data_IF_104180890706
#
_entry.id   IF_104180890706
#
_cell.length_a   1.000
_cell.length_b   1.000
_cell.length_c   1.000
_cell.angle_alpha   90.00
_cell.angle_beta   90.00
_cell.angle_gamma   90.00
#
_symmetry.space_group_name_H-M   'P 1'
#
loop_
_entity.id
_entity.type
_entity.pdbx_description
1 polymer ?
#
# COMPACT_ATOMS: atom_id res chain seq x y z
N UNK A 1 -21.46 -7.72 -10.49
CA UNK A 1 -20.05 -8.06 -10.53
C UNK A 1 -19.84 -7.75 -8.95
N UNK A 2 -19.36 -8.11 -8.15
CA UNK A 2 -18.30 -7.68 -7.05
C UNK A 2 -17.58 -6.58 -7.08
N UNK A 3 -18.12 -5.31 -6.94
CA UNK A 3 -17.41 -4.21 -7.15
C UNK A 3 -16.21 -3.70 -6.19
N UNK A 4 -15.95 -4.68 -5.00
CA UNK A 4 -14.77 -4.78 -3.78
C UNK A 4 -14.84 -6.70 -3.75
N UNK A 5 -13.75 -6.86 -3.74
CA UNK A 5 -13.43 -8.17 -3.45
C UNK A 5 -11.88 -8.44 -3.65
N UNK A 6 -11.30 -9.09 -2.90
CA UNK A 6 -10.11 -9.72 -2.71
C UNK A 6 -10.12 -11.50 -3.85
N UNK A 7 -9.18 -11.62 -4.69
CA UNK A 7 -8.90 -12.64 -4.78
C UNK A 7 -7.74 -13.68 -4.17
N UNK A 8 -8.13 -14.76 -4.30
CA UNK A 8 -6.80 -15.58 -3.74
C UNK A 8 -7.00 -17.08 -3.92
N UNK A 9 -5.56 -17.30 -4.96
CA UNK A 9 -5.79 -18.50 -5.09
C UNK A 9 -4.80 -19.45 -4.26
N UNK A 10 -5.70 -20.62 -4.21
CA UNK A 10 -5.06 -21.34 -2.94
C UNK A 10 -4.82 -22.83 -3.76
N UNK A 11 -4.05 -24.01 -3.66
CA UNK A 11 -4.09 -25.31 -3.95
C UNK A 11 -5.26 -26.10 -3.85
N UNK A 12 -5.91 -26.49 -4.86
CA UNK A 12 -7.07 -27.28 -5.06
C UNK A 12 -7.27 -28.08 -4.00
N UNK A 13 -6.41 -28.77 -3.16
CA UNK A 13 -6.56 -29.65 -2.14
C UNK A 13 -6.94 -29.00 -0.91
N UNK A 14 -7.24 -27.55 -0.49
CA UNK A 14 -7.69 -27.25 0.39
C UNK A 14 -9.27 -27.20 0.35
N UNK A 15 -9.83 -27.38 -1.00
CA UNK A 15 -11.08 -27.38 -0.78
C UNK A 15 -12.17 -28.82 -0.31
N UNK A 16 -13.03 -28.05 0.39
CA UNK A 16 -14.28 -29.50 0.36
C UNK A 16 -15.18 -30.05 -0.79
N UNK A 17 -16.36 -30.66 -0.78
CA UNK A 17 -17.36 -30.78 -1.60
C UNK A 17 -17.60 -29.43 -2.28
N UNK A 18 -17.82 -29.49 -4.05
CA UNK A 18 -17.48 -28.12 -4.72
C UNK A 18 -18.97 -27.98 -4.49
N UNK A 19 -19.85 -28.89 -3.94
CA UNK A 19 -21.16 -28.58 -3.75
C UNK A 19 -21.68 -27.90 -2.70
N UNK A 20 -21.04 -27.96 -1.56
CA UNK A 20 -21.36 -27.37 -0.60
C UNK A 20 -21.21 -25.70 -1.02
N UNK A 21 -22.46 -25.05 -0.77
CA UNK A 21 -23.02 -23.48 -0.37
C UNK A 21 -22.79 -22.83 0.98
N UNK A 22 -22.01 -22.47 1.47
CA UNK A 22 -21.66 -21.69 2.51
C UNK A 22 -22.61 -20.30 2.37
N UNK A 23 -23.55 -20.51 2.90
CA UNK A 23 -24.51 -19.07 3.02
C UNK A 23 -24.21 -18.91 4.68
N UNK A 24 -22.71 -18.00 5.02
CA UNK A 24 -22.94 -17.15 5.80
C UNK A 24 -23.31 -15.37 4.96
N UNK A 25 -24.77 -15.70 5.10
CA UNK A 25 -24.99 -14.13 4.90
C UNK A 25 -24.76 -13.65 6.24
N UNK A 26 -24.08 -12.35 6.02
CA UNK A 26 -23.49 -11.48 7.21
C UNK A 26 -24.05 -10.37 6.38
N UNK A 27 -25.44 -9.46 6.52
CA UNK A 27 -25.92 -8.56 6.09
C UNK A 27 -25.96 -7.74 7.00
N UNK A 28 -24.73 -6.83 7.01
CA UNK A 28 -24.70 -5.39 7.90
C UNK A 28 -24.97 -4.65 6.72
N UNK A 29 -25.65 -3.96 6.34
CA UNK A 29 -26.32 -2.64 5.60
C UNK A 29 -26.45 -1.39 6.84
N UNK A 30 -25.18 -1.24 7.49
CA UNK A 30 -24.52 -0.51 8.51
C UNK A 30 -24.94 0.90 7.92
N UNK A 31 -25.62 2.04 8.50
CA UNK A 31 -25.21 3.47 8.07
C UNK A 31 -24.10 3.29 8.71
N UNK A 32 -23.61 4.37 7.92
CA UNK A 32 -21.65 5.00 8.10
C UNK A 32 -20.58 4.91 7.17
N UNK A 33 -19.40 4.91 7.12
CA UNK A 33 -18.35 4.82 6.50
C UNK A 33 -18.14 3.12 6.62
N UNK A 34 -17.64 3.07 5.31
CA UNK A 34 -17.28 3.91 4.18
C UNK A 34 -19.01 4.13 2.99
N UNK A 35 -19.82 3.02 3.16
CA UNK A 35 -21.62 3.21 2.95
C UNK A 35 -21.72 4.55 2.18
N UNK A 36 -21.54 5.43 3.48
CA UNK A 36 -21.67 6.70 3.42
C UNK A 36 -21.24 7.62 2.57
N UNK A 37 -19.89 7.05 1.96
CA UNK A 37 -19.04 7.99 1.08
C UNK A 37 -19.57 7.93 -0.36
N UNK A 38 -20.78 7.17 -0.81
CA UNK A 38 -21.35 7.24 -2.22
C UNK A 38 -22.73 7.75 -1.96
N UNK A 39 -23.32 8.25 -2.84
CA UNK A 39 -24.46 8.83 -2.99
C UNK A 39 -25.64 7.24 -3.73
N UNK A 40 -27.11 7.06 -3.26
CA UNK A 40 -27.50 5.88 -3.16
C UNK A 40 -27.33 5.65 -4.66
N UNK A 41 -27.43 6.34 -5.73
CA UNK A 41 -27.13 5.94 -7.09
C UNK A 41 -25.96 5.75 -7.71
N UNK A 42 -25.02 5.90 -7.07
CA UNK A 42 -23.68 5.33 -7.14
C UNK A 42 -23.31 3.99 -6.14
N UNK A 43 -24.08 3.62 -5.20
CA UNK A 43 -23.56 2.49 -4.08
C UNK A 43 -23.70 1.67 -4.76
N UNK A 44 -24.56 1.00 -5.97
CA UNK A 44 -24.47 -0.30 -6.82
C UNK A 44 -23.19 -0.36 -7.26
N UNK A 45 -22.79 0.53 -8.21
CA UNK A 45 -21.01 1.09 -8.89
C UNK A 45 -19.78 0.70 -7.70
N UNK A 46 -20.13 0.77 -6.40
CA UNK A 46 -19.13 1.29 -6.00
C UNK A 46 -19.05 0.29 -4.48
N UNK A 47 -20.32 -0.35 -4.29
CA UNK A 47 -20.19 -1.27 -2.98
C UNK A 47 -20.45 -2.56 -3.99
N UNK A 48 -20.83 -2.76 -4.55
CA UNK A 48 -21.03 -4.13 -5.03
C UNK A 48 -22.47 -4.68 -5.01
N UNK A 49 -23.20 -5.25 -5.96
CA UNK A 49 -24.61 -6.03 -5.77
C UNK A 49 -24.56 -7.13 -5.78
N UNK A 50 -23.23 -7.93 -6.17
CA UNK A 50 -23.19 -9.39 -6.39
C UNK A 50 -22.75 -10.40 -5.27
N UNK A 51 -23.56 -11.47 -5.09
CA UNK A 51 -23.58 -12.59 -3.84
C UNK A 51 -21.80 -12.95 -4.50
N UNK A 52 -20.91 -13.29 -3.59
CA UNK A 52 -20.21 -14.24 -3.62
C UNK A 52 -20.10 -15.63 -4.36
N UNK A 53 -19.44 -15.73 -5.52
CA UNK A 53 -19.55 -17.06 -6.07
C UNK A 53 -18.24 -17.69 -6.15
N UNK A 54 -18.61 -18.87 -6.19
CA UNK A 54 -17.25 -20.16 -6.12
C UNK A 54 -17.30 -21.14 -7.35
N UNK A 55 -16.25 -21.61 -7.89
CA UNK A 55 -15.88 -22.71 -8.64
C UNK A 55 -14.63 -23.10 -8.28
N UNK A 56 -14.64 -24.31 -9.16
CA UNK A 56 -13.38 -25.16 -8.34
C UNK A 56 -11.80 -24.71 -8.60
N UNK A 57 -11.64 -23.56 -9.02
CA UNK A 57 -10.57 -23.01 -8.81
C UNK A 57 -10.60 -21.63 -8.36
N UNK A 58 -11.66 -20.71 -8.14
CA UNK A 58 -11.37 -19.62 -7.77
C UNK A 58 -12.99 -19.67 -6.75
N UNK A 59 -12.21 -19.47 -5.36
CA UNK A 59 -13.64 -19.02 -4.20
C UNK A 59 -13.75 -17.54 -3.59
N UNK A 60 -14.67 -16.72 -4.13
CA UNK A 60 -14.95 -15.42 -3.51
C UNK A 60 -15.53 -15.54 -2.15
N UNK A 61 -15.23 -14.71 -1.35
CA UNK A 61 -15.44 -14.03 -0.03
C UNK A 61 -15.86 -12.70 0.31
N UNK A 62 -17.32 -12.52 0.65
CA UNK A 62 -17.91 -11.23 1.06
C UNK A 62 -16.88 -10.21 2.07
N UNK A 63 -16.38 -9.46 1.69
CA UNK A 63 -16.25 -8.57 2.70
C UNK A 63 -17.23 -8.07 3.95
N UNK A 64 -17.52 -8.37 5.04
CA UNK A 64 -18.68 -8.03 5.95
C UNK A 64 -18.93 -6.55 5.72
N UNK A 65 -18.22 -5.55 5.74
CA UNK A 65 -18.54 -4.43 5.76
C UNK A 65 -18.16 -3.80 4.33
N UNK A 66 -19.41 -3.37 3.69
CA UNK A 66 -19.84 -2.70 2.03
C UNK A 66 -18.62 -1.81 1.82
N UNK A 67 -18.90 -1.79 0.22
CA UNK A 67 -18.30 -0.32 0.50
C UNK A 67 -16.87 -0.30 0.41
N UNK A 68 -16.17 -1.17 0.96
CA UNK A 68 -14.34 -1.03 1.44
C UNK A 68 -13.33 -0.40 0.32
N UNK A 69 -13.89 -0.95 -0.55
CA UNK A 69 -12.74 -1.30 -1.83
C UNK A 69 -11.13 -1.44 -1.59
N UNK A 70 -11.40 -2.54 -0.92
CA UNK A 70 -9.59 -3.22 -0.89
C UNK A 70 -8.83 -2.90 -1.94
N UNK A 71 -7.61 -2.02 -1.85
CA UNK A 71 -6.36 -2.07 -3.00
C UNK A 71 -5.09 -2.65 -2.70
N UNK A 72 -4.96 -2.98 -1.24
CA UNK A 72 -3.87 -3.30 -1.29
C UNK A 72 -4.01 -4.91 -0.27
N UNK A 73 -3.24 -5.62 -0.62
CA UNK A 73 -3.06 -6.89 0.46
C UNK A 73 -1.75 -7.53 0.29
N UNK A 74 -1.72 -8.51 1.39
CA UNK A 74 -0.08 -9.13 1.30
C UNK A 74 -0.74 -10.39 2.63
N UNK A 75 0.47 -10.79 2.99
CA UNK A 75 0.71 -12.17 3.83
C UNK A 75 1.12 -12.13 5.22
N UNK A 76 0.78 -12.76 6.15
CA UNK A 76 1.90 -12.82 7.12
C UNK A 76 2.05 -14.03 7.16
N UNK A 77 3.86 -14.68 8.25
CA UNK A 77 4.23 -15.93 7.72
C UNK A 77 2.76 -16.90 8.61
N UNK A 78 1.72 -16.81 8.90
CA UNK A 78 0.98 -18.04 9.66
C UNK A 78 0.06 -18.21 8.22
N UNK A 79 0.16 -17.68 7.32
CA UNK A 79 -0.70 -17.65 6.05
C UNK A 79 -2.08 -16.65 6.06
N UNK A 80 -2.24 -15.72 7.44
CA UNK A 80 -3.23 -14.93 7.50
C UNK A 80 -3.08 -13.81 6.55
N UNK A 81 -4.18 -13.56 5.80
CA UNK A 81 -4.85 -12.01 5.03
C UNK A 81 -4.63 -11.36 5.17
N UNK A 82 -3.71 -10.02 4.86
CA UNK A 82 -4.49 -8.97 5.62
C UNK A 82 -4.27 -7.41 4.50
N UNK A 83 -5.21 -6.83 4.45
CA UNK A 83 -5.39 -6.18 3.38
C UNK A 83 -6.16 -4.61 4.14
N UNK A 84 -6.15 -3.56 3.10
CA UNK A 84 -6.52 -1.91 3.28
C UNK A 84 -7.13 -1.85 2.91
N UNK A 85 -8.47 -1.44 3.62
CA UNK A 85 -9.48 -0.59 3.13
C UNK A 85 -9.74 1.17 3.33
N UNK A 86 -9.66 1.05 1.58
CA UNK A 86 -9.32 2.58 1.05
C UNK A 86 -10.46 3.56 1.43
N UNK A 87 -11.78 3.09 1.80
CA UNK A 87 -12.84 4.55 2.25
C UNK A 87 -13.09 4.41 3.43
N UNK A 88 -12.35 3.21 4.22
CA UNK A 88 -12.45 3.74 5.99
C UNK A 88 -10.87 4.55 6.50
N UNK A 89 -10.13 3.79 6.06
CA UNK A 89 -8.51 3.78 6.11
C UNK A 89 -8.49 2.91 7.19
N UNK A 90 -9.32 1.88 7.22
CA UNK A 90 -9.29 0.50 8.28
C UNK A 90 -8.36 -0.55 7.84
N UNK A 91 -7.67 -1.65 8.39
CA UNK A 91 -7.18 -2.58 8.26
C UNK A 91 -7.77 -4.07 8.35
N UNK A 92 -8.09 -4.82 8.09
CA UNK A 92 -8.99 -6.02 8.03
C UNK A 92 -7.88 -7.46 7.69
N UNK A 93 -8.39 -8.67 8.42
CA UNK A 93 -7.51 -9.64 8.06
C UNK A 93 -8.88 -10.76 7.83
N UNK A 94 -8.16 -11.95 6.77
CA UNK A 94 -8.96 -12.82 6.48
C UNK A 94 -7.78 -14.03 6.83
N UNK A 95 -8.79 -15.23 7.69
CA UNK A 95 -7.96 -16.12 7.93
C UNK A 95 -8.54 -17.40 6.74
N UNK A 96 -7.66 -18.18 6.12
CA UNK A 96 -8.24 -18.75 5.16
C UNK A 96 -8.88 -20.45 5.99
N UNK A 97 -7.82 -20.73 6.61
CA UNK A 97 -8.81 -21.83 7.37
C UNK A 97 -9.93 -22.09 8.06
N UNK A 98 -10.40 -20.66 9.00
CA UNK A 98 -11.67 -20.71 9.36
C UNK A 98 -12.50 -20.07 8.21
N UNK A 99 -12.02 -19.45 7.58
CA UNK A 99 -13.10 -18.29 6.21
C UNK A 99 -13.82 -17.16 7.53
N UNK A 100 -12.78 -16.43 8.06
CA UNK A 100 -13.21 -15.28 8.90
C UNK A 100 -12.70 -14.22 8.73
N UNK A 101 -13.08 -13.05 8.74
CA UNK A 101 -12.95 -11.77 8.36
C UNK A 101 -12.58 -11.43 9.90
N UNK A 102 -12.09 -10.45 10.11
CA UNK A 102 -11.64 -9.59 11.72
C UNK A 102 -10.98 -7.97 10.65
N UNK A 103 -12.19 -7.09 11.01
CA UNK A 103 -11.78 -5.58 10.81
C UNK A 103 -10.95 -4.95 11.84
N UNK A 104 -10.43 -3.87 11.85
CA UNK A 104 -10.09 -3.18 12.68
C UNK A 104 -10.04 -1.81 12.75
N UNK A 105 -10.38 -0.79 13.08
CA UNK A 105 -11.02 0.61 12.97
C UNK A 105 -9.88 1.36 13.07
N UNK A 106 -9.73 1.93 12.29
CA UNK A 106 -8.37 3.30 12.46
C UNK A 106 -9.74 5.08 12.84
N UNK A 107 -9.85 5.24 14.38
CA UNK A 107 -10.64 6.21 14.36
C UNK A 107 -9.70 7.72 14.00
N UNK A 108 -8.48 7.76 14.30
CA UNK A 108 -7.52 8.83 13.75
C UNK A 108 -7.89 8.87 12.37
N UNK A 109 -7.94 8.01 11.85
CA UNK A 109 -8.13 8.35 10.02
C UNK A 109 -9.89 9.32 9.94
N UNK A 110 -10.58 8.61 10.54
CA UNK A 110 -12.59 9.22 10.23
C UNK A 110 -12.38 10.20 11.13
N UNK A 111 -11.44 10.52 12.39
CA UNK A 111 -12.03 12.10 12.89
C UNK A 111 -11.06 13.14 11.96
N UNK A 112 -9.95 12.51 11.14
CA UNK A 112 -9.72 13.49 10.28
C UNK A 112 -10.56 14.24 9.21
N UNK A 113 -11.00 13.29 8.90
CA UNK A 113 -12.28 13.50 7.24
C UNK A 113 -13.75 13.91 8.06
N UNK A 114 -13.85 13.75 9.01
CA UNK A 114 -14.60 14.43 9.56
C UNK A 114 -14.98 15.84 10.15
N UNK A 115 -13.22 16.26 10.41
CA UNK A 115 -13.19 17.37 10.84
C UNK A 115 -12.54 18.33 9.86
N UNK A 116 -12.21 17.60 8.25
CA UNK A 116 -11.90 18.37 6.98
C UNK A 116 -13.43 18.91 6.47
N UNK A 117 -14.81 17.54 6.76
CA UNK A 117 -15.82 18.01 6.16
C UNK A 117 -16.54 18.96 7.52
N UNK A 118 -15.91 19.00 8.17
CA UNK A 118 -16.72 20.00 9.11
C UNK A 118 -16.03 21.70 9.01
N UNK A 119 -14.61 21.87 8.48
CA UNK A 119 -14.50 23.05 8.14
C UNK A 119 -14.69 23.56 6.67
N UNK A 120 -14.63 22.67 5.77
CA UNK A 120 -14.95 23.20 4.35
C UNK A 120 -16.58 23.02 4.29
N UNK A 121 -17.73 22.75 5.50
CA UNK A 121 -19.25 22.72 5.35
C UNK A 121 -19.74 22.18 4.46
N UNK A 122 -18.93 21.17 3.94
CA UNK A 122 -19.32 19.99 2.99
C UNK A 122 -19.13 18.23 3.24
N UNK A 123 -19.53 17.31 3.13
CA UNK A 123 -19.28 16.20 3.17
C UNK A 123 -17.84 15.52 2.36
N UNK A 124 -17.13 15.50 2.67
CA UNK A 124 -15.73 15.69 2.11
C UNK A 124 -15.38 13.52 2.35
N UNK A 125 -15.45 12.50 1.09
CA UNK A 125 -15.76 10.99 1.55
C UNK A 125 -14.23 10.68 1.98
N UNK A 126 -14.25 10.15 2.71
CA UNK A 126 -13.12 9.24 3.12
C UNK A 126 -12.66 8.09 2.50
N UNK A 127 -11.18 8.50 1.33
CA UNK A 127 -10.93 8.15 0.45
C UNK A 127 -9.52 8.15 0.43
N UNK A 128 -8.74 6.87 0.37
CA UNK A 128 -7.07 6.72 -0.31
C UNK A 128 -7.03 5.93 -0.79
N UNK A 129 -5.48 6.05 -1.85
CA UNK A 129 -5.28 5.66 -2.86
C UNK A 129 -4.03 4.18 -1.66
N UNK A 130 -4.40 3.51 -1.06
CA UNK A 130 -4.18 2.71 -0.50
C UNK A 130 -3.00 1.17 -0.79
N UNK A 131 -1.98 1.60 -1.97
CA UNK A 131 -1.42 0.67 -2.98
C UNK A 131 -0.58 -0.12 -2.45
N UNK A 132 0.02 -0.26 -1.31
CA UNK A 132 1.54 -1.02 -0.79
C UNK A 132 0.82 -1.05 0.30
N UNK A 133 1.14 -1.99 0.80
CA UNK A 133 1.02 -3.00 2.34
C UNK A 133 2.12 -3.91 1.87
N UNK A 134 2.46 -4.27 3.48
CA UNK A 134 3.53 -5.10 3.94
C UNK A 134 3.45 -5.57 5.48
N UNK A 135 4.08 -6.92 5.52
CA UNK A 135 4.03 -7.42 6.59
C UNK A 135 5.60 -7.31 7.69
N UNK A 136 5.53 -6.96 8.42
CA UNK A 136 7.10 -6.61 9.13
C UNK A 136 7.01 -7.66 10.43
N UNK A 137 8.39 -8.19 10.39
CA UNK A 137 8.44 -9.47 11.25
C UNK A 137 8.48 -9.39 12.68
N UNK A 138 8.51 -7.86 13.34
CA UNK A 138 8.14 -7.46 14.50
C UNK A 138 6.60 -7.55 14.77
N UNK A 139 5.39 -8.11 13.72
CA UNK A 139 4.27 -8.25 14.10
C UNK A 139 3.61 -7.15 13.81
N UNK A 140 3.88 -6.19 12.90
CA UNK A 140 3.06 -5.17 12.39
C UNK A 140 2.84 -5.27 10.78
N UNK A 141 1.73 -4.64 10.43
CA UNK A 141 1.44 -4.27 9.38
C UNK A 141 1.55 -2.94 8.78
N UNK A 142 2.25 -2.72 8.01
CA UNK A 142 2.41 -0.92 7.29
C UNK A 142 1.69 -0.71 5.40
N UNK A 143 1.48 -0.01 5.41
CA UNK A 143 0.68 0.37 4.57
C UNK A 143 0.72 1.78 3.97
N UNK A 144 0.67 1.92 2.81
CA UNK A 144 0.42 3.52 2.52
C UNK A 144 -0.51 4.15 2.96
N UNK A 145 -0.33 5.82 2.57
CA UNK A 145 -1.78 6.74 2.61
C UNK A 145 -0.98 7.56 1.26
N UNK A 146 -1.64 7.48 0.25
CA UNK A 146 -1.26 8.69 -0.40
C UNK A 146 -2.12 10.20 -0.43
N UNK A 147 -3.18 10.04 0.79
CA UNK A 147 -4.21 11.19 0.39
C UNK A 147 -3.49 12.13 1.98
N UNK A 148 -2.76 11.63 3.07
CA UNK A 148 -2.81 12.36 4.00
C UNK A 148 -1.32 12.38 3.85
N UNK A 149 -0.43 12.33 2.86
CA UNK A 149 1.09 11.62 2.47
C UNK A 149 1.66 10.87 3.93
N UNK A 150 1.37 9.92 4.03
CA UNK A 150 1.82 8.91 5.01
C UNK A 150 1.84 7.81 4.87
N UNK A 151 2.85 6.94 5.82
CA UNK A 151 2.56 5.92 6.41
C UNK A 151 2.01 5.12 7.48
N UNK A 152 0.85 4.21 7.32
CA UNK A 152 -0.08 3.30 8.66
C UNK A 152 0.83 1.84 8.82
N UNK A 153 1.28 2.78 10.40
CA UNK A 153 1.71 0.80 11.01
C UNK A 153 0.71 0.34 11.70
N UNK A 154 0.34 -0.69 11.83
CA UNK A 154 -0.86 -1.62 12.73
C UNK A 154 0.19 -2.40 13.51
N UNK A 155 0.05 -2.27 14.91
CA UNK A 155 0.63 -3.45 15.79
C UNK A 155 -0.37 -4.54 16.03
N UNK A 156 -0.21 -5.96 15.01
CA UNK A 156 -1.01 -6.69 15.50
C UNK A 156 -1.59 -7.48 16.76
N UNK A 157 -0.63 -7.38 18.13
CA UNK A 157 -0.44 -7.53 19.21
C UNK A 157 -1.41 -6.49 20.23
N UNK A 158 -1.57 -5.26 19.73
CA UNK A 158 -2.10 -3.87 20.64
C UNK A 158 -3.18 -3.52 20.07
N UNK A 159 -3.29 -4.15 18.60
CA UNK A 159 -4.62 -3.89 17.51
C UNK A 159 -4.83 -2.04 17.73
N UNK A 160 -3.10 -1.27 17.43
CA UNK A 160 -3.34 -0.17 17.37
C UNK A 160 -2.27 0.42 15.87
N UNK A 161 -3.00 1.39 15.77
CA UNK A 161 -2.25 2.48 14.56
C UNK A 161 -1.27 3.62 15.09
N UNK A 162 -0.22 3.37 14.78
CA UNK A 162 0.79 4.61 14.84
C UNK A 162 0.90 5.34 12.90
N UNK A 163 0.72 6.53 12.75
CA UNK A 163 1.08 7.23 11.66
C UNK A 163 2.50 8.14 11.75
N UNK A 164 3.29 7.69 10.40
CA UNK A 164 4.32 8.42 10.01
C UNK A 164 4.31 9.19 9.23
N UNK A 165 4.13 10.46 9.43
CA UNK A 165 3.98 11.43 8.17
C UNK A 165 5.47 11.32 7.08
N UNK A 166 4.99 10.80 6.06
CA UNK A 166 5.70 11.03 4.74
C UNK A 166 6.99 12.21 4.25
N UNK A 167 7.84 12.68 4.53
CA UNK A 167 8.88 13.88 4.21
C UNK A 167 8.62 14.55 3.24
N UNK A 168 8.37 15.56 3.17
CA UNK A 168 7.32 16.38 1.74
C UNK A 168 8.51 17.67 1.93
N UNK A 169 9.71 17.53 1.62
CA UNK A 169 10.65 18.74 0.98
C UNK A 169 9.60 19.74 0.70
N UNK A 170 10.05 21.52 0.91
CA UNK A 170 9.44 22.26 0.34
C UNK A 170 9.83 22.81 -1.33
N UNK A 171 10.58 22.00 -1.61
CA UNK A 171 11.40 22.12 -3.09
C UNK A 171 10.61 21.05 -4.23
N UNK A 172 9.54 19.90 -3.23
CA UNK A 172 8.61 18.91 -4.41
C UNK A 172 7.49 19.66 -4.55
N UNK A 173 7.43 19.27 -6.15
CA UNK A 173 5.61 19.69 -6.22
C UNK A 173 4.41 18.85 -5.37
N UNK A 174 5.18 17.76 -5.18
CA UNK A 174 3.90 16.87 -3.94
C UNK A 174 4.64 15.71 -3.85
N UNK A 175 4.23 15.05 -2.37
CA UNK A 175 4.31 13.83 -2.40
C UNK A 175 3.24 12.72 -2.72
N UNK A 176 3.64 11.34 -3.01
CA UNK A 176 2.25 10.39 -3.25
C UNK A 176 3.61 9.33 -2.64
N UNK A 177 3.23 8.42 -1.38
CA UNK A 177 3.51 7.36 -1.20
C UNK A 177 3.00 5.95 -1.62
N UNK A 178 3.49 4.99 -3.00
CA UNK A 178 2.63 4.58 -3.67
C UNK A 178 2.27 2.99 -3.38
N UNK A 179 3.63 2.28 -3.38
CA UNK A 179 3.49 1.42 -3.27
C UNK A 179 4.83 1.05 -1.69
N UNK A 180 4.93 0.13 -0.92
CA UNK A 180 6.13 0.01 -0.11
C UNK A 180 6.24 -1.65 0.24
N UNK A 181 7.67 -1.86 0.01
CA UNK A 181 8.09 -3.20 0.94
C UNK A 181 8.84 -2.85 1.77
N UNK A 182 8.66 -3.62 2.95
CA UNK A 182 9.74 -4.00 4.34
C UNK A 182 10.69 -5.36 3.68
N UNK A 183 11.97 -4.62 4.40
CA UNK A 183 12.92 -5.35 4.49
C UNK A 183 13.95 -5.14 5.58
N UNK A 184 14.04 -6.45 6.04
CA UNK A 184 14.02 -6.26 7.94
C UNK A 184 13.51 -5.23 8.61
N UNK A 185 14.66 -3.94 8.97
CA UNK A 185 14.05 -3.09 9.86
C UNK A 185 13.92 -1.90 8.76
N UNK A 186 14.14 -1.78 7.18
CA UNK A 186 13.92 -0.58 6.81
C UNK A 186 12.46 -0.83 5.79
N UNK A 187 11.87 0.07 5.59
CA UNK A 187 10.59 0.55 4.55
C UNK A 187 11.06 1.61 3.25
N UNK A 188 10.82 0.88 1.84
CA UNK A 188 11.22 0.87 0.87
C UNK A 188 9.89 1.50 0.03
N UNK A 189 9.88 2.64 -0.09
CA UNK A 189 8.44 3.29 -0.45
C UNK A 189 8.62 3.96 -2.04
N UNK A 190 7.45 3.81 -3.00
CA UNK A 190 8.10 4.55 -4.13
C UNK A 190 7.50 6.12 -4.21
N UNK A 191 7.68 7.25 -4.06
CA UNK A 191 7.23 8.28 -4.14
C UNK A 191 6.76 8.58 -5.54
N UNK A 192 5.45 8.50 -6.02
CA UNK A 192 4.99 8.63 -7.35
C UNK A 192 5.18 9.91 -7.72
N UNK A 193 4.55 11.08 -7.04
CA UNK A 193 4.87 12.45 -7.69
C UNK A 193 6.17 12.81 -7.14
N UNK A 194 6.67 12.77 -5.82
CA UNK A 194 8.07 13.14 -5.75
C UNK A 194 9.24 12.55 -6.71
N UNK A 195 8.83 11.63 -7.52
CA UNK A 195 9.45 11.26 -8.39
C UNK A 195 10.61 10.79 -7.71
N UNK A 196 11.02 9.45 -6.78
CA UNK A 196 12.12 8.72 -5.89
C UNK A 196 11.53 7.80 -5.36
N UNK A 197 12.60 6.93 -5.04
CA UNK A 197 12.14 5.79 -4.03
C UNK A 197 13.18 6.13 -2.79
N UNK A 198 12.07 6.27 -1.85
CA UNK A 198 12.21 6.52 -0.04
C UNK A 198 12.76 5.31 0.75
N UNK A 199 13.51 5.88 1.28
CA UNK A 199 14.29 4.16 2.39
C UNK A 199 14.20 4.95 3.64
N UNK A 200 13.43 4.01 4.74
CA UNK A 200 13.04 4.52 5.85
C UNK A 200 13.57 3.34 6.53
N UNK A 201 14.77 3.83 7.39
CA UNK A 201 15.62 2.36 8.17
C UNK A 201 15.31 3.18 9.64
N UNK A 202 14.58 2.09 10.45
CA UNK A 202 14.48 1.97 11.86
C UNK A 202 15.64 1.34 12.78
N UNK A 203 16.00 2.29 13.29
CA UNK A 203 17.45 2.32 14.32
C UNK A 203 16.80 1.38 15.55
N UNK A 204 17.67 0.33 15.55
CA UNK A 204 16.68 -0.96 17.17
C UNK A 204 17.10 -0.58 18.31
N UNK A 205 17.95 0.77 18.56
CA UNK A 205 18.17 1.59 19.76
C UNK A 205 17.37 3.12 19.23
N UNK A 206 16.68 3.73 20.27
CA UNK A 206 16.60 5.15 20.37
C UNK A 206 15.50 5.88 19.59
N UNK A 207 14.92 4.88 18.79
CA UNK A 207 13.53 5.18 17.71
C UNK A 207 13.68 6.10 16.60
N UNK A 208 15.29 6.50 16.29
CA UNK A 208 15.28 7.24 15.47
C UNK A 208 15.33 6.48 13.81
N UNK A 209 14.65 7.39 13.26
CA UNK A 209 14.07 6.76 11.66
C UNK A 209 15.28 7.36 11.05
N UNK A 210 16.39 6.91 9.97
CA UNK A 210 17.35 7.56 9.32
C UNK A 210 15.95 7.12 7.77
N UNK A 211 16.35 8.55 7.04
CA UNK A 211 15.59 8.65 5.67
C UNK A 211 16.65 9.18 4.85
N UNK A 212 16.50 8.57 3.57
CA UNK A 212 16.92 9.09 2.46
C UNK A 212 16.47 8.51 1.25
N UNK A 213 16.38 9.21 0.08
CA UNK A 213 15.76 8.63 -1.41
C UNK A 213 16.68 8.90 -2.30
N UNK A 214 16.12 8.07 -3.59
CA UNK A 214 16.86 8.06 -4.64
C UNK A 214 16.03 8.58 -5.56
N UNK A 215 16.35 9.78 -6.20
CA UNK A 215 15.49 10.64 -7.23
C UNK A 215 15.39 9.99 -8.50
N UNK A 216 14.64 10.19 -9.19
CA UNK A 216 14.61 9.98 -10.72
C UNK A 216 15.68 10.15 -11.48
N UNK A 217 16.44 9.67 -12.53
CA UNK A 217 17.47 10.35 -13.52
C UNK A 217 16.69 11.58 -14.47
N UNK A 218 15.75 11.07 -14.17
CA UNK A 218 14.89 11.96 -15.32
C UNK A 218 13.88 13.13 -14.95
N UNK A 219 14.19 14.21 -14.91
CA UNK A 219 13.80 15.45 -14.91
C UNK A 219 11.99 15.14 -15.09
N UNK A 220 10.63 15.87 -14.72
CA UNK A 220 9.75 15.75 -14.41
C UNK A 220 8.65 14.52 -14.75
N UNK A 221 9.87 13.98 -14.07
CA UNK A 221 9.41 12.12 -13.99
C UNK A 221 8.21 11.75 -13.19
N UNK A 222 7.75 10.76 -13.00
CA UNK A 222 7.07 10.42 -11.99
C UNK A 222 7.57 8.69 -11.95
N UNK A 223 7.71 8.13 -10.24
CA UNK A 223 8.16 7.09 -10.22
C UNK A 223 6.78 5.68 -9.98
N UNK A 224 7.29 4.30 -10.19
CA UNK A 224 6.18 3.51 -9.86
C UNK A 224 6.69 2.42 -9.03
N UNK A 225 6.09 1.09 -9.51
CA UNK A 225 6.50 -0.06 -9.15
C UNK A 225 7.98 -0.29 -9.14
N UNK A 226 8.63 -1.04 -8.18
CA UNK A 226 10.01 -1.27 -7.63
C UNK A 226 10.22 -2.83 -7.28
N UNK A 227 11.15 -2.96 -7.40
CA UNK A 227 11.73 -4.43 -6.35
C UNK A 227 13.08 -4.48 -5.95
N UNK A 228 13.11 -5.73 -5.62
CA UNK A 228 14.66 -5.92 -5.29
C UNK A 228 15.09 -7.35 -5.75
N UNK A 229 16.14 -7.09 -6.09
CA UNK A 229 17.23 -8.40 -7.23
C UNK A 229 17.73 -9.22 -5.54
N UNK A 230 18.18 -10.49 -6.20
CA UNK A 230 18.76 -11.63 -5.08
C UNK A 230 20.27 -11.16 -4.44
N UNK A 231 20.41 -9.39 -5.24
CA UNK A 231 21.79 -9.35 -4.36
C UNK A 231 21.18 -7.68 -4.39
N UNK A 232 20.21 -7.58 -3.35
CA UNK A 232 19.72 -6.49 -2.93
C UNK A 232 19.74 -5.61 -3.67
N UNK A 233 19.93 -4.99 -4.71
CA UNK A 233 19.64 -3.66 -6.33
C UNK A 233 18.38 -3.64 -5.98
N UNK A 234 18.28 -2.64 -5.90
CA UNK A 234 16.52 -1.71 -5.96
C UNK A 234 16.56 -1.36 -8.02
N UNK A 235 15.39 -2.31 -7.84
CA UNK A 235 14.89 -1.96 -9.43
C UNK A 235 13.70 -1.04 -9.52
N UNK A 236 13.60 0.06 -10.41
CA UNK A 236 12.28 0.59 -10.50
C UNK A 236 11.69 1.52 -11.77
N UNK A 237 10.56 1.40 -12.20
CA UNK A 237 10.35 2.08 -13.44
C UNK A 237 10.08 3.90 -12.57
N UNK A 238 10.30 4.67 -13.84
CA UNK A 238 10.16 5.86 -13.92
C UNK A 238 9.94 6.22 -15.71
N UNK A 239 8.98 7.53 -15.67
CA UNK A 239 8.69 7.93 -17.11
C UNK A 239 8.06 9.21 -17.02
N UNK A 240 7.69 9.81 -18.04
CA UNK A 240 7.45 11.27 -18.09
C UNK A 240 5.63 10.68 -18.74
N UNK A 241 4.78 11.23 -18.33
CA UNK A 241 3.30 11.45 -18.99
C UNK A 241 3.29 11.84 -20.42
N UNK A 242 2.74 11.03 -20.86
CA UNK A 242 2.52 10.90 -22.55
C UNK A 242 3.85 10.97 -23.42
N UNK A 243 5.09 10.90 -22.86
CA UNK A 243 5.82 10.08 -23.51
C UNK A 243 6.77 8.56 -22.86
N UNK A 244 7.77 8.71 -23.27
CA UNK A 244 8.55 7.27 -22.42
C UNK A 244 9.43 7.16 -21.13
N UNK A 245 10.03 6.22 -20.78
CA UNK A 245 10.19 6.40 -19.65
C UNK A 245 11.69 5.07 -19.79
N UNK A 246 12.25 4.76 -18.45
CA UNK A 246 13.52 3.88 -18.30
C UNK A 246 12.85 3.01 -17.24
N UNK A 247 14.24 1.91 -17.29
CA UNK A 247 14.19 1.19 -15.97
C UNK A 247 15.27 1.35 -15.01
N UNK A 248 15.52 1.56 -13.69
CA UNK A 248 16.48 2.07 -13.43
C UNK A 248 17.02 0.79 -12.43
N UNK A 249 17.99 0.64 -12.07
CA UNK A 249 18.38 -0.43 -11.28
C UNK A 249 19.57 1.22 -10.29
N UNK A 250 19.55 0.26 -9.25
CA UNK A 250 20.19 1.02 -7.72
C UNK A 250 21.21 0.14 -7.23
N UNK A 251 22.45 0.56 -7.23
CA UNK A 251 22.83 -0.90 -6.74
C UNK A 251 23.36 0.13 -4.86
N UNK A 252 22.51 -0.67 -4.50
CA UNK A 252 21.98 -0.34 -2.73
C UNK A 252 23.02 -0.58 -2.05
N UNK A 253 23.57 -2.14 -2.29
CA UNK A 253 25.15 -2.55 -1.37
C UNK A 253 26.21 -1.28 -1.76
N UNK A 254 26.60 -1.45 -2.95
CA UNK A 254 28.25 -0.54 -2.98
C UNK A 254 27.92 0.84 -2.22
N UNK A 255 26.15 1.10 -2.63
CA UNK A 255 25.99 2.61 -1.60
C UNK A 255 26.54 2.70 -0.23
N UNK A 256 25.62 1.45 0.10
CA UNK A 256 26.06 1.20 2.27
C UNK A 256 27.02 1.11 2.02
N UNK A 257 28.51 0.41 1.29
CA UNK A 257 29.20 0.34 2.12
C UNK A 257 30.25 1.40 1.42
N UNK A 258 30.08 2.64 0.83
CA UNK A 258 30.55 3.88 0.34
C UNK A 258 30.19 4.77 1.35
N UNK A 259 29.24 4.95 1.74
CA UNK A 259 28.67 5.52 2.46
C UNK A 259 29.04 5.39 4.20
N UNK A 260 29.47 4.07 4.38
CA UNK A 260 29.55 3.67 6.08
C UNK A 260 31.02 4.55 6.02
N UNK A 261 31.98 4.58 4.75
CA UNK A 261 33.21 4.20 5.25
C UNK A 261 34.09 6.23 4.80
N UNK A 262 32.85 6.72 3.72
CA UNK A 262 32.74 8.27 3.82
C UNK A 262 33.46 8.79 5.09
N UNK A 263 34.44 9.48 5.80
CA UNK A 263 34.72 9.89 6.49
C UNK A 263 34.75 11.67 6.06
N UNK A 264 34.25 12.14 4.65
CA UNK A 264 34.30 13.37 4.12
C UNK A 264 32.44 14.07 4.45
N UNK A 265 32.98 15.70 4.50
CA UNK A 265 31.71 16.38 4.36
C UNK A 265 30.75 16.63 3.06
N UNK A 266 31.58 15.84 2.21
CA UNK A 266 30.39 15.90 1.00
C UNK A 266 29.85 14.46 0.83
N UNK A 267 28.45 14.19 0.65
CA UNK A 267 27.61 13.54 0.52
C UNK A 267 27.96 12.98 -0.51
N UNK A 268 27.53 11.23 -0.88
CA UNK A 268 28.01 11.22 -2.28
C UNK A 268 26.83 11.27 -3.07
N UNK A 269 27.43 11.13 -4.04
CA UNK A 269 26.46 11.07 -5.28
C UNK A 269 25.20 10.20 -5.45
N UNK A 270 24.47 9.99 -5.27
CA UNK A 270 23.59 8.96 -5.51
C UNK A 270 23.79 8.31 -7.11
N UNK A 271 23.51 8.94 -7.94
CA UNK A 271 23.88 8.94 -9.57
C UNK A 271 24.96 7.94 -9.55
N UNK A 272 26.18 8.18 -8.83
CA UNK A 272 27.22 7.08 -9.28
C UNK A 272 26.39 5.31 -8.68
N UNK A 273 25.50 5.08 -8.26
CA UNK A 273 25.23 3.95 -8.21
C UNK A 273 23.93 3.66 -9.27
N UNK A 274 24.26 4.65 -10.10
CA UNK A 274 22.76 4.37 -10.79
C UNK A 274 22.96 4.03 -12.28
N UNK A 275 22.22 2.86 -12.98
CA UNK A 275 22.01 1.89 -14.64
C UNK A 275 21.01 2.47 -14.32
N UNK A 276 20.71 2.43 -15.51
CA UNK A 276 19.19 2.76 -16.39
C UNK A 276 19.10 2.29 -18.01
N UNK A 277 18.13 1.52 -18.30
CA UNK A 277 17.54 1.15 -19.64
C UNK A 277 16.35 2.03 -20.04
N UNK A 278 16.56 2.24 -21.55
CA UNK A 278 15.62 3.00 -21.88
C UNK A 278 14.54 1.68 -22.47
N UNK A 279 13.16 2.07 -22.09
CA UNK A 279 12.02 1.27 -22.87
C UNK A 279 11.86 1.37 -24.05
N UNK A 280 11.43 0.73 -24.86
CA UNK A 280 11.37 0.97 -26.39
C UNK A 280 10.32 2.28 -26.57
N UNK A 281 10.65 2.55 -28.22
CA UNK A 281 10.16 3.90 -28.04
C UNK A 281 8.43 4.05 -28.46
N UNK A 282 7.96 2.66 -28.61
CA UNK A 282 6.48 2.76 -29.14
C UNK A 282 5.56 2.20 -27.66
N UNK A 283 6.44 2.39 -26.34
CA UNK A 283 5.65 1.90 -25.38
C UNK A 283 5.63 3.70 -24.69
N UNK A 284 4.34 4.30 -25.29
CA UNK A 284 4.48 5.73 -24.19
C UNK A 284 3.30 5.20 -23.31
N UNK A 285 3.03 6.28 -22.54
CA UNK A 285 2.90 5.84 -21.05
C UNK A 285 1.71 7.04 -21.09
#
# INVERSE_FOLDING_TARGET
>A
MLASGVTIAIPADFFGDPNEVDTQIIVDVGSGIPLDNYPPDQQDQYCGIGEAISNRYVKEYKIPTACTQPLAITTDPHGTVWFAQTNSGNLAKFDPPTEKFTEFDNPVWDDYFQALSESVGEKIPARSMMWGIDYSSDGSIWYTDGYHDALWKFSISDESYDRLQYPNPEDTEGVFPQKLTVDGSRIIVNDLLGSRISFFEFAQVGQEIRTFAIPSPLENSITSGFAMDSEDNVWYTTWIPDETGILVKFDYPSYEVEQATSMGPQGLLLQEFIEFYQFPPEMNT
#
